data_IF_726056964093
#
_entry.id   IF_726056964093
#
_cell.length_a   1.000
_cell.length_b   1.000
_cell.length_c   1.000
_cell.angle_alpha   90.00
_cell.angle_beta   90.00
_cell.angle_gamma   90.00
#
_symmetry.space_group_name_H-M   'P 1'
#
loop_
_entity.id
_entity.type
_entity.pdbx_description
1 polymer ?
#
# COMPACT_ATOMS: atom_id res chain seq x y z
N UNK A 1 13.80 4.93 5.85
CA UNK A 1 12.76 6.04 6.85
C UNK A 1 13.56 6.52 8.24
N UNK A 2 14.41 7.52 8.19
CA UNK A 2 14.49 8.03 9.30
C UNK A 2 13.47 7.63 10.88
N UNK A 3 13.77 7.19 12.09
CA UNK A 3 12.88 6.64 13.19
C UNK A 3 12.43 8.08 13.48
N UNK A 4 12.74 9.28 13.47
CA UNK A 4 11.66 10.34 14.22
C UNK A 4 10.69 10.44 13.08
N UNK A 5 11.48 10.53 11.60
CA UNK A 5 9.94 10.90 10.60
C UNK A 5 9.20 9.52 10.57
N UNK A 6 9.26 8.36 10.89
CA UNK A 6 8.37 7.38 11.11
C UNK A 6 7.43 7.62 11.93
N UNK A 7 7.68 7.95 13.55
CA UNK A 7 7.01 8.42 14.47
C UNK A 7 6.03 9.82 14.23
N UNK A 8 6.72 10.60 13.56
CA UNK A 8 5.86 11.84 13.43
C UNK A 8 4.93 11.41 12.25
N UNK A 9 4.95 10.77 11.03
CA UNK A 9 4.22 10.09 10.40
C UNK A 9 3.00 9.26 11.22
N UNK A 10 3.02 8.21 11.79
CA UNK A 10 2.18 7.69 12.74
C UNK A 10 1.27 8.28 13.41
N UNK A 11 2.02 9.32 13.97
CA UNK A 11 1.29 10.39 14.75
C UNK A 11 0.73 11.50 13.97
N UNK A 12 0.27 12.05 12.76
CA UNK A 12 -0.17 12.16 11.95
C UNK A 12 -1.25 11.66 11.48
N UNK A 13 -1.26 10.22 11.00
CA UNK A 13 -2.17 9.26 11.25
C UNK A 13 -2.73 8.44 11.98
N UNK A 14 -3.04 9.17 13.40
CA UNK A 14 -3.54 9.02 14.35
C UNK A 14 -5.27 9.66 14.02
N UNK A 15 -6.24 8.88 14.08
CA UNK A 15 -7.52 9.51 13.84
C UNK A 15 -7.93 9.48 12.68
N UNK A 16 -7.03 9.31 11.52
CA UNK A 16 -7.27 9.37 10.06
C UNK A 16 -7.94 7.88 9.70
N UNK A 17 -8.96 8.14 9.14
CA UNK A 17 -10.14 7.07 8.30
C UNK A 17 -9.31 6.39 7.13
N UNK A 18 -8.22 6.98 6.69
CA UNK A 18 -7.62 6.27 5.19
C UNK A 18 -6.03 6.15 5.74
N UNK A 19 -5.90 4.95 5.20
CA UNK A 19 -4.06 4.56 5.35
C UNK A 19 -3.68 3.85 4.31
N UNK A 20 -2.71 4.35 3.69
CA UNK A 20 -2.28 3.90 2.39
C UNK A 20 -0.84 3.37 2.96
N UNK A 21 -0.43 2.84 3.43
CA UNK A 21 0.47 2.44 3.91
C UNK A 21 0.38 0.98 3.41
N UNK A 22 1.57 -0.30 2.75
CA UNK A 22 1.96 -1.59 2.56
C UNK A 22 3.48 -1.71 2.94
N UNK A 23 3.35 -2.96 4.05
CA UNK A 23 5.04 -3.06 4.32
C UNK A 23 5.34 -3.73 3.63
N UNK A 24 6.77 -3.69 3.39
CA UNK A 24 7.46 -4.19 2.75
C UNK A 24 8.54 -5.65 2.74
N UNK A 25 8.95 -4.59 4.30
CA UNK A 25 9.90 -5.67 5.36
C UNK A 25 9.65 -5.67 6.96
N UNK A 26 10.36 -5.95 7.75
CA UNK A 26 10.17 -5.41 8.99
C UNK A 26 10.68 -4.14 9.05
N UNK A 27 11.59 -3.36 8.20
CA UNK A 27 12.42 -2.12 8.20
C UNK A 27 11.44 -1.06 6.91
N UNK A 28 11.12 -1.91 6.08
CA UNK A 28 10.38 -0.62 4.85
C UNK A 28 8.94 -0.88 4.99
N UNK A 29 8.64 0.33 4.65
CA UNK A 29 7.21 0.18 4.15
C UNK A 29 7.05 1.38 2.87
N UNK A 30 5.75 1.33 2.08
CA UNK A 30 5.65 2.13 1.19
C UNK A 30 4.08 2.76 1.62
N UNK A 31 4.45 4.14 1.96
CA UNK A 31 3.63 5.42 1.96
C UNK A 31 3.00 5.70 0.54
N UNK A 32 1.36 5.35 0.85
CA UNK A 32 1.04 6.11 -0.99
C UNK A 32 0.24 7.38 -0.29
N UNK A 33 0.02 7.77 1.19
CA UNK A 33 -0.60 8.78 1.03
C UNK A 33 -0.69 10.17 0.66
N UNK A 34 0.44 10.59 0.41
CA UNK A 34 0.83 11.52 -0.18
C UNK A 34 1.19 11.73 -1.94
N UNK A 35 1.43 10.65 -2.93
CA UNK A 35 1.73 10.06 -4.00
C UNK A 35 1.31 8.89 -4.38
N UNK A 36 1.32 8.95 -5.38
CA UNK A 36 1.03 6.59 -5.65
C UNK A 36 -0.12 7.07 -6.69
N UNK A 37 -0.37 5.73 -7.35
CA UNK A 37 -1.52 5.32 -9.10
C UNK A 37 -2.83 5.33 -7.92
N UNK A 38 -4.04 5.03 -8.95
CA UNK A 38 -4.91 4.95 -8.25
C UNK A 38 -5.28 3.70 -7.60
N UNK A 39 -4.43 2.84 -7.80
CA UNK A 39 -4.33 1.73 -6.97
C UNK A 39 -4.50 1.49 -5.62
N UNK A 40 -4.30 3.11 -5.34
CA UNK A 40 -3.94 3.32 -3.62
C UNK A 40 -5.46 3.72 -3.14
N UNK A 41 -6.20 3.84 -3.92
CA UNK A 41 -7.84 3.45 -3.79
C UNK A 41 -8.44 2.34 -3.54
N UNK A 42 -7.62 1.05 -3.75
CA UNK A 42 -8.39 -0.05 -3.67
C UNK A 42 -8.85 -0.63 -2.33
N UNK A 43 -9.90 -1.01 -1.69
CA UNK A 43 -10.50 -0.92 -0.36
C UNK A 43 -9.65 -2.42 0.02
N UNK A 44 -9.63 -2.36 1.50
CA UNK A 44 -9.54 -3.61 2.55
C UNK A 44 -10.95 -4.28 2.11
N UNK A 45 -11.12 -5.98 2.37
CA UNK A 45 -12.24 -6.84 2.19
C UNK A 45 -11.67 -7.99 2.79
N UNK A 46 -12.31 -8.79 3.98
CA UNK A 46 -12.32 -9.76 4.17
C UNK A 46 -12.45 -10.94 2.75
N UNK A 47 -13.53 -10.45 1.46
CA UNK A 47 -13.49 -11.27 0.67
C UNK A 47 -12.97 -10.60 -0.80
N UNK A 48 -11.52 -10.22 -0.95
CA UNK A 48 -11.20 -9.31 -1.90
C UNK A 48 -11.42 -10.14 -3.75
N UNK A 49 -11.38 -9.72 -4.50
CA UNK A 49 -11.89 -9.60 -5.88
C UNK A 49 -10.20 -9.10 -6.34
N UNK A 50 -9.11 -8.78 -5.64
CA UNK A 50 -7.97 -8.68 -6.39
C UNK A 50 -6.95 -8.52 -4.71
N UNK A 51 -5.63 -9.02 -5.25
CA UNK A 51 -4.29 -9.20 -4.15
C UNK A 51 -3.50 -8.13 -4.41
N UNK A 52 -2.60 -7.40 -3.40
CA UNK A 52 -1.44 -6.68 -3.45
C UNK A 52 -0.37 -7.82 -3.65
N UNK A 53 0.46 -7.81 -4.37
CA UNK A 53 2.27 -8.61 -4.54
C UNK A 53 3.47 -7.83 -4.68
N UNK A 54 4.17 -8.10 -3.78
CA UNK A 54 5.43 -7.39 -3.95
C UNK A 54 6.50 -8.17 -5.11
N UNK A 55 7.05 -7.18 -5.47
CA UNK A 55 7.91 -7.40 -7.01
C UNK A 55 9.34 -6.97 -6.99
N UNK A 56 10.33 -7.60 -7.01
CA UNK A 56 11.41 -7.10 -7.45
C UNK A 56 11.69 -6.37 -8.75
N UNK A 57 12.13 -5.18 -9.19
CA UNK A 57 11.80 -4.99 -10.66
C UNK A 57 13.09 -3.92 -10.93
N UNK A 58 13.93 -4.74 -11.68
CA UNK A 58 15.13 -4.11 -11.63
C UNK A 58 15.99 -3.66 -10.33
N UNK A 59 15.55 -4.37 -9.50
CA UNK A 59 17.06 -4.04 -8.20
C UNK A 59 15.44 -3.34 -7.24
N UNK A 60 14.48 -2.57 -7.10
CA UNK A 60 13.34 -2.13 -6.65
C UNK A 60 12.24 -3.04 -6.22
N UNK A 61 11.89 -2.61 -4.92
CA UNK A 61 11.02 -3.71 -4.30
C UNK A 61 9.37 -2.56 -4.61
N UNK A 62 8.67 -3.38 -5.94
CA UNK A 62 7.12 -2.51 -6.21
C UNK A 62 5.93 -3.64 -5.80
N UNK A 63 4.88 -2.67 -5.47
CA UNK A 63 4.25 -3.36 -5.40
C UNK A 63 2.90 -3.20 -6.77
N UNK A 64 2.47 -4.33 -6.61
CA UNK A 64 1.76 -4.50 -8.25
C UNK A 64 -0.56 -4.55 -7.65
N UNK A 65 -1.02 -4.63 -7.92
CA UNK A 65 -1.76 -4.74 -7.93
C UNK A 65 -2.58 -5.74 -9.19
N UNK A 66 -3.11 -7.02 -8.39
CA UNK A 66 -3.36 -8.22 -9.28
C UNK A 66 -5.30 -8.93 -9.23
N UNK A 67 -5.94 -9.05 -10.25
CA UNK A 67 -6.94 -9.83 -10.00
C UNK A 67 -7.00 -11.16 -9.39
N UNK A 68 -7.82 -11.63 -8.53
CA UNK A 68 -7.57 -13.10 -8.34
C UNK A 68 -8.41 -13.80 -9.09
N UNK A 69 -9.51 -12.99 -9.57
CA UNK A 69 -10.82 -13.60 -10.78
C UNK A 69 -11.27 -13.24 -11.96
N UNK A 70 -11.69 -12.85 -12.96
CA UNK A 70 -11.96 -12.40 -14.02
C UNK A 70 -12.93 -11.22 -13.66
N UNK A 71 -12.38 -10.18 -13.68
CA UNK A 71 -12.98 -8.75 -13.12
C UNK A 71 -14.28 -8.25 -14.76
N UNK A 72 -15.65 -8.12 -14.10
CA UNK A 72 -16.30 -7.57 -15.47
C UNK A 72 -15.95 -6.08 -15.72
N UNK A 73 -16.27 -5.41 -16.77
CA UNK A 73 -16.00 -4.27 -17.09
C UNK A 73 -17.54 -3.14 -16.11
N UNK A 74 -16.74 -2.21 -15.74
CA UNK A 74 -17.45 -1.40 -15.73
C UNK A 74 -19.19 -0.60 -16.17
#
# INVERSE_FOLDING_TARGET
MDNNEYKRRQQLLRGTRHFYGVQLNAREELDATRKGSLARFANHSCAPNCKLELWEVGGETCCGLFALETIAPP
#
